data_IF_828983523650
#
_entry.id   IF_828983523650
#
_cell.length_a   1.000
_cell.length_b   1.000
_cell.length_c   1.000
_cell.angle_alpha   90.00
_cell.angle_beta   90.00
_cell.angle_gamma   90.00
#
_symmetry.space_group_name_H-M   'P 1'
#
loop_
_entity.id
_entity.type
_entity.pdbx_description
1 polymer ?
#
# COMPACT_ATOMS: atom_id res chain seq x y z
N UNK A 1 -17.10 36.83 -12.58
CA UNK A 1 -15.44 37.20 -11.93
C UNK A 1 -15.19 36.65 -10.45
N UNK A 2 -16.21 34.55 -10.96
CA UNK A 2 -15.90 33.85 -9.55
C UNK A 2 -15.13 32.34 -10.04
N UNK A 3 -14.58 32.52 -11.24
CA UNK A 3 -13.48 31.39 -11.33
C UNK A 3 -12.21 31.35 -10.89
N UNK A 4 -11.77 32.45 -10.32
CA UNK A 4 -9.96 32.44 -10.06
C UNK A 4 -10.15 31.84 -8.87
N UNK A 5 -10.95 31.26 -7.99
CA UNK A 5 -11.11 30.65 -6.63
C UNK A 5 -10.90 29.35 -6.53
N UNK A 6 -11.27 28.28 -7.52
CA UNK A 6 -10.93 27.18 -7.71
C UNK A 6 -9.66 26.70 -8.20
N UNK A 7 -8.59 27.61 -8.62
CA UNK A 7 -7.12 27.56 -9.27
C UNK A 7 -6.00 28.23 -8.53
N UNK A 8 -6.42 28.50 -7.38
CA UNK A 8 -5.68 29.14 -6.25
C UNK A 8 -4.84 30.12 -7.26
N UNK A 9 -5.33 30.85 -7.98
CA UNK A 9 -5.07 32.35 -8.43
C UNK A 9 -5.71 33.36 -7.53
N UNK A 10 -4.52 34.22 -6.94
CA UNK A 10 -5.21 35.38 -6.01
C UNK A 10 -4.35 36.68 -6.79
N UNK A 11 -4.86 37.61 -6.50
CA UNK A 11 -4.52 39.15 -6.39
C UNK A 11 -3.01 39.30 -5.85
N UNK A 12 -2.57 39.56 -6.80
CA UNK A 12 -1.08 40.49 -6.10
C UNK A 12 -0.86 41.35 -6.23
N UNK A 13 -0.68 42.28 -7.33
CA UNK A 13 -0.98 43.33 -8.11
C UNK A 13 -1.45 44.06 -8.69
N UNK A 14 -1.45 45.40 -9.61
CA UNK A 14 -2.48 45.64 -10.86
C UNK A 14 -1.84 45.12 -11.96
N UNK A 15 -0.52 44.40 -12.04
CA UNK A 15 -0.27 43.74 -13.38
C UNK A 15 -0.02 42.46 -13.14
N UNK A 16 0.09 41.54 -12.19
CA UNK A 16 0.35 40.36 -12.04
C UNK A 16 -1.08 39.46 -10.76
N UNK A 17 -0.76 38.41 -11.04
CA UNK A 17 -1.44 37.60 -10.04
C UNK A 17 -0.75 36.42 -9.71
N UNK A 18 -1.26 35.93 -8.66
CA UNK A 18 0.03 35.04 -8.13
C UNK A 18 -0.87 33.35 -7.86
N UNK A 19 0.10 32.15 -8.09
CA UNK A 19 -0.98 31.18 -8.41
C UNK A 19 -0.21 30.28 -7.01
N UNK A 20 -1.05 30.19 -5.39
CA UNK A 20 -0.64 29.77 -4.29
C UNK A 20 0.11 28.34 -4.49
N UNK A 21 -0.53 27.43 -5.44
CA UNK A 21 -0.07 26.29 -5.62
C UNK A 21 1.70 26.01 -6.36
N UNK A 22 1.47 26.79 -7.01
CA UNK A 22 2.88 26.90 -7.49
C UNK A 22 4.10 27.98 -7.25
N UNK A 23 3.30 28.65 -6.25
CA UNK A 23 4.55 29.72 -5.70
C UNK A 23 5.22 30.86 -6.64
N UNK A 24 4.16 31.31 -8.00
CA UNK A 24 4.86 32.00 -9.04
C UNK A 24 4.07 33.54 -9.70
N UNK A 25 4.76 34.05 -9.81
CA UNK A 25 3.80 35.09 -10.40
C UNK A 25 3.64 34.96 -11.91
N UNK A 26 1.87 35.49 -12.04
CA UNK A 26 1.39 35.46 -14.06
C UNK A 26 1.14 36.43 -14.06
N UNK A 27 1.38 37.21 -14.75
CA UNK A 27 0.60 38.22 -15.74
C UNK A 27 -0.64 38.05 -15.68
N UNK A 28 -1.25 39.59 -15.52
CA UNK A 28 -2.81 39.35 -15.18
C UNK A 28 -3.29 39.83 -16.51
N UNK A 29 -3.28 38.54 -17.46
CA UNK A 29 -3.45 38.29 -18.88
C UNK A 29 -4.33 37.04 -18.84
N UNK A 30 -5.55 37.01 -19.35
CA UNK A 30 -6.22 35.75 -19.36
C UNK A 30 -5.87 34.80 -19.95
N UNK A 31 -4.99 35.03 -21.10
CA UNK A 31 -4.61 33.87 -21.67
C UNK A 31 -3.12 33.42 -21.20
N UNK A 32 -2.48 33.86 -20.11
CA UNK A 32 -1.15 33.47 -19.17
C UNK A 32 -1.94 32.78 -18.32
N UNK A 33 -2.78 33.12 -17.81
CA UNK A 33 -3.88 32.85 -16.61
C UNK A 33 -4.26 31.29 -16.83
N UNK A 34 -5.00 31.03 -17.75
CA UNK A 34 -5.26 30.07 -18.90
C UNK A 34 -4.43 28.89 -19.14
N UNK A 35 -3.18 29.73 -19.74
CA UNK A 35 -2.18 28.52 -20.22
C UNK A 35 -1.34 27.79 -18.49
N UNK A 36 -1.77 28.87 -17.52
CA UNK A 36 -0.86 28.10 -16.28
C UNK A 36 -1.62 27.48 -15.77
N UNK A 37 -3.08 27.69 -15.74
CA UNK A 37 -3.89 26.54 -14.51
C UNK A 37 -4.09 25.30 -15.58
N UNK A 38 -4.32 25.42 -16.74
CA UNK A 38 -4.31 23.97 -17.06
C UNK A 38 -2.99 23.45 -18.37
N UNK A 39 -1.73 23.74 -17.27
CA UNK A 39 -0.18 23.27 -17.71
C UNK A 39 0.34 22.35 -16.53
N UNK A 40 0.58 21.16 -17.36
CA UNK A 40 0.95 19.84 -16.35
C UNK A 40 1.53 19.94 -15.36
N UNK A 41 2.27 20.61 -14.71
CA UNK A 41 2.99 21.05 -13.31
C UNK A 41 2.19 22.06 -12.53
N UNK A 42 0.99 22.22 -13.28
CA UNK A 42 -0.19 22.97 -12.33
C UNK A 42 -1.13 21.86 -11.72
N UNK A 43 -1.17 20.93 -12.63
CA UNK A 43 -2.18 19.57 -12.33
C UNK A 43 -1.48 18.73 -10.94
N UNK A 44 0.10 18.53 -11.53
CA UNK A 44 0.74 17.91 -10.65
C UNK A 44 1.09 18.39 -9.37
N UNK A 45 1.09 19.40 -8.93
CA UNK A 45 1.23 20.27 -8.14
C UNK A 45 -0.37 20.53 -7.08
N UNK A 46 -1.57 20.33 -7.97
CA UNK A 46 -2.44 19.86 -7.13
C UNK A 46 -3.07 18.31 -6.61
N UNK A 47 -2.08 17.56 -7.38
CA UNK A 47 -1.96 16.01 -7.21
C UNK A 47 -1.15 15.74 -5.74
N UNK A 48 0.09 16.19 -5.76
CA UNK A 48 0.97 16.03 -4.71
C UNK A 48 0.08 17.25 -3.48
N UNK A 49 -0.59 17.94 -3.51
CA UNK A 49 -1.20 18.69 -2.41
C UNK A 49 -2.38 17.43 -1.81
N UNK A 50 -3.05 16.84 -2.53
CA UNK A 50 -3.67 16.02 -1.95
C UNK A 50 -3.05 14.79 -1.58
N UNK A 51 -2.19 14.46 -1.73
CA UNK A 51 -0.69 13.06 -1.62
C UNK A 51 -0.86 13.33 -0.13
N UNK A 52 -0.23 14.60 -0.06
CA UNK A 52 0.72 15.03 1.13
C UNK A 52 -0.37 15.82 2.03
N UNK A 53 -1.51 16.20 2.20
CA UNK A 53 -2.28 16.63 3.49
C UNK A 53 -2.48 17.69 3.52
N UNK A 54 -2.02 18.65 2.03
CA UNK A 54 -2.19 20.11 2.29
C UNK A 54 -3.18 20.46 0.92
N UNK A 55 -3.92 21.48 1.97
CA UNK A 55 -5.77 21.49 1.43
C UNK A 55 -5.67 23.50 1.56
N UNK A 56 -5.88 24.03 0.37
CA UNK A 56 -6.55 25.09 0.24
C UNK A 56 -7.44 26.15 0.85
N UNK A 57 -7.53 26.85 1.98
CA UNK A 57 -8.22 27.45 2.75
C UNK A 57 -8.88 29.01 2.16
N UNK A 58 -9.71 28.78 1.16
CA UNK A 58 -10.27 30.30 0.51
C UNK A 58 -10.73 31.51 1.10
N UNK A 59 -10.79 30.90 2.53
CA UNK A 59 -11.42 32.43 3.64
C UNK A 59 -9.94 33.91 3.70
N UNK A 60 -8.99 32.33 3.69
CA UNK A 60 -7.36 32.90 4.08
C UNK A 60 -6.80 33.34 2.99
N UNK A 61 -6.89 32.60 1.78
CA UNK A 61 -6.12 33.14 0.57
C UNK A 61 -4.58 32.03 0.73
N UNK A 62 -4.99 31.03 1.68
CA UNK A 62 -3.44 30.53 2.17
C UNK A 62 -3.73 28.67 2.26
N UNK A 63 -2.25 27.98 1.55
CA UNK A 63 -2.23 26.57 1.95
C UNK A 63 -1.83 26.65 3.38
N UNK A 64 -2.83 25.05 3.87
CA UNK A 64 -2.70 24.40 5.13
C UNK A 64 -1.75 23.01 4.71
N UNK A 65 -0.69 22.68 5.76
CA UNK A 65 -0.66 21.48 5.99
C UNK A 65 -1.15 20.96 6.89
N UNK A 66 -1.95 19.69 6.90
CA UNK A 66 -2.36 19.04 7.90
C UNK A 66 -1.40 17.93 8.76
N UNK A 67 -0.30 17.54 8.19
CA UNK A 67 0.46 16.67 8.64
C UNK A 67 1.38 17.22 9.66
N UNK A 68 1.58 18.48 8.96
CA UNK A 68 2.79 19.89 9.52
C UNK A 68 1.79 20.33 10.69
N UNK A 69 0.90 20.63 10.68
CA UNK A 69 0.01 21.36 11.11
C UNK A 69 0.00 23.05 11.23
N UNK A 70 0.36 23.20 9.81
CA UNK A 70 0.66 24.51 9.82
C UNK A 70 0.26 25.26 8.55
N UNK A 71 -0.40 26.72 8.65
CA UNK A 71 -0.13 27.23 7.24
C UNK A 71 1.00 28.13 6.59
N UNK A 72 1.20 27.42 5.45
CA UNK A 72 2.27 27.75 4.68
C UNK A 72 2.49 29.47 4.66
N UNK A 73 3.58 29.82 4.48
CA UNK A 73 4.25 30.79 4.38
C UNK A 73 3.67 31.66 2.50
N UNK A 74 3.19 33.00 2.25
CA UNK A 74 3.06 33.19 1.15
C UNK A 74 4.20 33.30 -0.14
N UNK A 75 5.39 33.11 0.52
CA UNK A 75 6.45 32.36 -0.75
C UNK A 75 6.60 31.30 -1.11
N UNK A 76 6.05 30.19 -0.03
CA UNK A 76 6.03 28.59 -0.44
C UNK A 76 5.16 28.11 -1.38
N UNK A 77 5.73 27.16 -2.08
CA UNK A 77 4.86 26.20 -2.78
C UNK A 77 4.65 25.01 -2.37
N UNK A 78 3.87 24.49 -3.17
CA UNK A 78 3.84 22.81 -2.20
C UNK A 78 4.91 22.37 -2.86
N UNK A 79 5.64 22.59 -3.51
CA UNK A 79 6.98 21.39 -3.55
C UNK A 79 7.79 21.86 -2.90
N UNK A 80 8.29 23.06 -2.90
CA UNK A 80 9.14 23.80 -1.98
C UNK A 80 8.42 23.13 -0.06
N UNK A 81 7.37 23.30 0.33
CA UNK A 81 7.34 22.72 1.33
C UNK A 81 7.19 21.12 1.62
N UNK A 82 6.89 20.08 1.25
CA UNK A 82 7.00 18.61 1.07
C UNK A 82 8.34 18.18 0.78
N UNK A 83 9.25 19.32 0.73
CA UNK A 83 10.83 18.87 0.22
C UNK A 83 11.68 19.33 1.66
N UNK A 84 10.81 20.06 2.45
CA UNK A 84 11.32 20.80 4.24
C UNK A 84 11.63 19.05 4.60
N UNK A 85 12.13 19.41 5.83
CA UNK A 85 13.10 18.44 6.57
C UNK A 85 11.48 17.83 7.29
N UNK A 86 10.90 18.84 7.88
CA UNK A 86 9.77 18.90 8.77
C UNK A 86 8.96 17.82 8.48
N UNK A 87 8.46 18.09 6.49
CA UNK A 87 7.39 17.42 6.10
C UNK A 87 7.76 16.24 5.75
N UNK A 88 9.12 16.18 5.46
CA UNK A 88 9.35 14.61 4.81
C UNK A 88 9.91 13.84 5.51
N UNK A 89 10.45 14.12 7.04
CA UNK A 89 10.63 13.35 7.97
C UNK A 89 9.16 12.89 8.66
N UNK A 90 8.38 13.28 8.57
CA UNK A 90 7.06 13.17 8.72
C UNK A 90 6.57 12.17 7.69
N UNK A 91 6.95 12.94 6.72
CA UNK A 91 6.39 11.52 5.50
C UNK A 91 7.25 9.92 5.73
N UNK A 92 8.44 10.84 6.07
CA UNK A 92 9.11 9.02 5.99
C UNK A 92 9.08 8.04 7.57
N UNK A 93 8.22 8.82 8.66
CA UNK A 93 7.39 7.91 9.57
C UNK A 93 6.74 7.89 9.06
N UNK A 94 5.99 8.12 8.90
CA UNK A 94 4.35 7.55 7.95
C UNK A 94 4.66 6.67 7.30
N UNK A 95 5.31 6.62 6.72
CA UNK A 95 5.65 5.55 5.07
C UNK A 95 6.18 4.28 6.36
N UNK A 96 7.38 4.17 7.27
CA UNK A 96 7.34 3.30 7.84
C UNK A 96 6.34 2.31 8.76
N UNK A 97 5.93 3.57 9.53
CA UNK A 97 4.80 2.58 10.47
C UNK A 97 3.38 1.69 9.66
N UNK A 98 3.55 2.47 7.46
CA UNK A 98 2.11 2.09 7.77
C UNK A 98 2.51 1.20 6.42
N UNK A 99 3.70 1.33 5.65
CA UNK A 99 4.14 0.10 4.92
C UNK A 99 3.78 -0.96 5.36
N UNK A 100 3.03 -2.20 4.36
CA UNK A 100 2.65 -3.14 4.42
C UNK A 100 1.36 -3.78 6.16
N UNK A 101 1.12 -2.50 6.66
CA UNK A 101 0.70 -2.37 7.72
C UNK A 101 -1.62 -2.10 7.13
N UNK A 102 -1.60 -2.45 5.83
CA UNK A 102 -2.71 -2.00 5.20
C UNK A 102 -3.49 -1.15 5.87
N UNK A 103 -2.91 0.18 6.12
CA UNK A 103 -3.72 1.41 6.74
C UNK A 103 -3.49 2.46 5.84
N UNK A 104 -4.94 2.67 5.25
CA UNK A 104 -4.92 3.68 4.42
C UNK A 104 -5.41 5.23 5.42
N UNK A 105 -4.53 6.28 4.72
CA UNK A 105 -4.38 7.56 4.47
C UNK A 105 -4.94 8.08 3.84
N UNK A 106 -5.63 7.62 2.63
CA UNK A 106 -6.29 8.83 1.97
C UNK A 106 -7.19 9.92 2.30
N UNK A 107 -8.21 9.32 3.17
CA UNK A 107 -9.05 10.21 3.88
C UNK A 107 -8.38 11.20 4.86
N UNK A 108 -7.69 10.97 5.51
CA UNK A 108 -6.99 12.30 6.17
C UNK A 108 -5.78 12.96 5.31
N UNK A 109 -5.46 12.18 4.18
CA UNK A 109 -4.47 13.29 3.48
C UNK A 109 -5.70 14.23 2.24
N UNK A 110 -6.49 13.47 2.17
CA UNK A 110 -7.09 14.45 1.17
C UNK A 110 -8.38 15.50 2.38
N UNK A 111 -8.12 15.62 3.66
CA UNK A 111 -9.26 16.43 4.53
C UNK A 111 -10.06 16.36 4.97
N UNK A 112 -10.87 14.64 4.37
CA UNK A 112 -11.92 14.27 4.88
C UNK A 112 -12.27 13.84 6.12
N UNK A 113 -11.08 13.08 6.58
CA UNK A 113 -11.60 13.00 8.00
C UNK A 113 -9.91 13.52 9.32
N UNK A 114 -10.24 13.43 10.24
CA UNK A 114 -9.05 13.29 11.35
C UNK A 114 -8.41 12.02 11.36
N UNK A 115 -8.79 10.94 10.88
CA UNK A 115 -8.50 9.20 11.02
C UNK A 115 -7.98 8.74 10.04
N UNK A 116 -7.00 7.79 9.90
CA UNK A 116 -6.33 6.85 9.05
C UNK A 116 -7.43 4.95 9.39
N UNK A 117 -7.57 4.81 8.80
CA UNK A 117 -8.30 3.26 8.36
C UNK A 117 -7.18 1.80 8.30
N UNK A 118 -7.56 1.11 9.55
CA UNK A 118 -6.99 -0.09 9.53
C UNK A 118 -7.60 -0.90 8.99
N UNK A 119 -7.17 -1.81 7.60
CA UNK A 119 -8.45 -2.82 6.50
C UNK A 119 -8.18 -3.81 7.80
N UNK A 120 -7.01 -4.38 8.34
CA UNK A 120 -7.02 -5.69 9.26
C UNK A 120 -7.79 -5.21 10.42
N UNK A 121 -7.93 -4.65 11.08
CA UNK A 121 -8.39 -4.76 12.42
C UNK A 121 -10.00 -3.88 11.90
N UNK A 122 -10.41 -3.40 10.66
CA UNK A 122 -11.35 -2.72 10.17
C UNK A 122 -11.91 -1.13 11.10
N UNK A 123 -10.62 -0.51 11.66
CA UNK A 123 -11.02 0.47 12.52
C UNK A 123 -10.49 1.36 12.24
N UNK A 124 -10.92 2.80 13.08
CA UNK A 124 -10.55 3.94 12.49
C UNK A 124 -9.33 4.56 13.89
N UNK A 125 -8.34 4.45 13.51
CA UNK A 125 -7.18 5.59 14.36
C UNK A 125 -6.65 6.95 13.64
N UNK A 126 -7.11 7.91 15.11
CA UNK A 126 -6.50 9.21 14.31
C UNK A 126 -5.25 9.42 14.54
N UNK A 127 -5.47 10.29 13.40
CA UNK A 127 -4.00 10.08 12.49
C UNK A 127 -2.64 10.67 13.00
N UNK A 128 -2.33 10.45 13.96
CA UNK A 128 -0.95 10.92 14.92
C UNK A 128 0.16 9.73 14.56
N UNK A 129 0.94 9.97 14.87
CA UNK A 129 2.61 9.29 14.54
C UNK A 129 2.18 8.27 15.78
N UNK A 130 2.15 9.07 16.94
CA UNK A 130 2.37 7.85 18.24
C UNK A 130 1.06 7.00 18.18
N UNK A 131 0.08 7.56 17.44
CA UNK A 131 -1.16 6.60 18.03
C UNK A 131 -1.42 5.59 16.61
N UNK A 132 -0.96 5.63 15.17
CA UNK A 132 -0.02 4.46 14.81
C UNK A 132 0.68 3.69 14.97
N UNK A 133 1.48 4.14 15.46
CA UNK A 133 3.00 3.71 16.11
C UNK A 133 2.09 2.37 17.29
N UNK A 134 1.31 2.91 18.21
CA UNK A 134 0.81 2.20 18.83
C UNK A 134 0.21 1.11 18.72
N UNK A 135 -0.96 1.65 17.64
CA UNK A 135 -1.45 0.55 16.56
C UNK A 135 -0.98 -0.66 16.23
N UNK A 136 -0.62 -0.33 15.60
CA UNK A 136 0.66 -1.42 14.90
C UNK A 136 1.36 -2.36 15.71
N UNK A 137 1.84 -1.86 17.17
CA UNK A 137 2.60 -2.50 17.72
C UNK A 137 1.45 -3.41 18.82
N UNK A 138 0.27 -3.52 18.54
CA UNK A 138 -0.98 -4.17 19.58
C UNK A 138 -0.79 -5.58 19.23
N UNK A 139 -0.85 -6.58 19.84
CA UNK A 139 -0.86 -8.11 19.70
C UNK A 139 -2.29 -8.67 18.54
N UNK A 140 -3.00 -8.12 18.68
CA UNK A 140 -4.58 -7.75 18.07
C UNK A 140 -4.14 -7.37 16.12
N UNK A 141 -3.73 -6.27 16.34
CA UNK A 141 -3.14 -6.10 14.81
C UNK A 141 -2.16 -6.75 14.40
N UNK A 142 -1.16 -7.42 14.96
CA UNK A 142 0.09 -8.22 14.26
C UNK A 142 -0.66 -9.30 14.25
N UNK A 143 -1.70 -9.88 15.07
CA UNK A 143 -2.56 -11.17 15.08
C UNK A 143 -3.36 -11.30 13.79
N UNK A 144 -4.32 -9.81 13.30
CA UNK A 144 -4.57 -9.66 12.39
C UNK A 144 -3.70 -10.08 11.06
N UNK A 145 -2.53 -9.40 10.90
CA UNK A 145 -1.40 -9.29 9.63
C UNK A 145 -1.09 -10.51 9.40
N UNK A 146 -1.12 -11.78 10.72
CA UNK A 146 -0.26 -12.86 10.07
C UNK A 146 -1.79 -13.53 9.78
N UNK A 147 -2.90 -13.55 10.15
CA UNK A 147 -4.29 -14.09 9.52
C UNK A 147 -4.67 -13.67 7.89
N UNK A 148 -3.92 -12.71 7.66
CA UNK A 148 -4.18 -11.90 6.47
C UNK A 148 -3.32 -12.58 5.54
N UNK A 149 -2.22 -12.69 6.03
CA UNK A 149 -0.70 -13.23 5.08
C UNK A 149 -0.82 -14.70 5.22
N UNK A 150 -1.47 -15.48 6.20
CA UNK A 150 -1.77 -17.00 5.94
C UNK A 150 -2.02 -17.60 4.60
N UNK A 151 -3.03 -17.14 3.91
CA UNK A 151 -3.42 -17.50 2.61
C UNK A 151 -2.69 -17.60 1.58
N UNK A 152 -1.39 -16.31 1.69
CA UNK A 152 -0.45 -16.06 0.81
C UNK A 152 0.64 -16.80 0.97
N UNK A 153 0.97 -17.05 1.99
CA UNK A 153 2.66 -17.26 1.95
C UNK A 153 2.60 -18.05 4.01
N UNK A 154 1.92 -18.85 3.97
CA UNK A 154 1.72 -19.93 5.02
C UNK A 154 2.53 -19.50 6.75
N UNK A 155 2.17 -18.23 6.88
CA UNK A 155 2.70 -17.76 8.00
C UNK A 155 1.69 -17.85 9.23
N UNK A 156 1.87 -18.46 10.12
CA UNK A 156 1.43 -18.16 11.61
C UNK A 156 1.69 -17.67 12.87
N UNK A 157 0.66 -17.80 13.79
CA UNK A 157 1.12 -16.93 15.01
C UNK A 157 1.67 -18.22 15.71
N UNK A 158 2.87 -17.80 17.14
CA UNK A 158 2.96 -18.63 17.71
C UNK A 158 2.40 -17.88 18.88
N UNK A 159 2.56 -19.17 20.08
CA UNK A 159 2.07 -19.28 21.40
C UNK A 159 2.67 -18.11 22.10
N UNK A 160 3.95 -17.35 21.89
CA UNK A 160 4.56 -16.66 22.82
C UNK A 160 4.43 -15.32 21.75
N UNK A 161 3.55 -15.14 21.02
CA UNK A 161 3.32 -13.15 20.47
C UNK A 161 4.46 -12.89 19.97
N UNK A 162 5.98 -13.09 20.02
CA UNK A 162 6.76 -12.00 19.77
C UNK A 162 7.00 -12.92 18.16
N UNK A 163 7.14 -13.75 17.92
CA UNK A 163 7.90 -14.89 16.60
C UNK A 163 6.00 -15.05 15.94
N UNK A 164 6.30 -15.36 14.56
CA UNK A 164 5.61 -15.90 13.70
C UNK A 164 6.29 -17.50 13.08
N UNK A 165 5.77 -18.86 12.79
CA UNK A 165 6.07 -19.32 11.98
C UNK A 165 5.94 -19.49 10.56
N UNK A 166 7.05 -19.63 9.86
CA UNK A 166 6.59 -19.78 8.41
C UNK A 166 6.79 -21.69 8.02
N UNK A 167 5.89 -22.36 7.50
CA UNK A 167 5.54 -23.73 7.17
C UNK A 167 6.34 -23.81 5.83
N UNK A 168 6.59 -22.36 5.01
CA UNK A 168 7.44 -23.16 3.44
C UNK A 168 8.93 -23.63 4.06
N UNK A 169 9.54 -22.92 4.84
CA UNK A 169 10.85 -23.08 5.42
C UNK A 169 11.28 -23.43 6.75
N UNK A 170 10.11 -23.51 7.50
CA UNK A 170 9.98 -24.24 9.00
C UNK A 170 10.86 -23.20 10.27
N UNK A 171 10.80 -22.22 9.56
CA UNK A 171 11.55 -20.90 10.17
C UNK A 171 10.95 -20.01 11.08
N UNK A 172 11.55 -19.34 12.13
CA UNK A 172 10.49 -18.75 12.88
C UNK A 172 11.17 -16.98 12.74
N UNK A 173 10.43 -16.37 12.55
CA UNK A 173 10.56 -14.57 12.22
C UNK A 173 9.94 -13.82 13.37
N UNK A 174 10.58 -12.75 13.73
CA UNK A 174 10.19 -11.64 14.60
C UNK A 174 8.95 -11.38 14.39
N UNK A 175 7.77 -11.02 15.06
CA UNK A 175 6.34 -10.77 14.69
C UNK A 175 6.11 -9.11 14.74
N UNK A 176 6.90 -8.84 13.38
CA UNK A 176 6.44 -7.29 13.27
C UNK A 176 6.42 -7.20 11.60
N UNK A 177 5.90 -6.24 10.72
CA UNK A 177 5.62 -6.74 9.38
C UNK A 177 6.73 -6.60 8.40
N UNK A 178 7.66 -5.84 9.14
CA UNK A 178 8.92 -5.63 8.37
C UNK A 178 9.43 -6.37 8.25
N UNK A 179 9.77 -7.48 9.38
CA UNK A 179 10.84 -8.92 9.57
C UNK A 179 10.13 -9.57 8.47
N UNK A 180 8.50 -9.77 8.34
CA UNK A 180 7.91 -10.60 7.52
C UNK A 180 7.67 -10.60 6.60
N UNK A 181 7.99 -8.93 6.26
CA UNK A 181 8.11 -8.89 4.00
C UNK A 181 9.47 -9.37 4.11
N UNK A 182 10.37 -8.87 4.68
CA UNK A 182 12.33 -9.11 4.42
C UNK A 182 11.76 -10.56 4.11
N UNK A 183 11.29 -11.51 5.27
CA UNK A 183 11.03 -12.84 4.88
C UNK A 183 10.67 -13.49 3.87
N UNK A 184 9.70 -12.84 3.24
CA UNK A 184 9.04 -13.08 2.25
C UNK A 184 10.02 -12.41 0.49
N UNK A 185 10.55 -11.54 0.82
CA UNK A 185 10.72 -10.94 -0.11
C UNK A 185 12.44 -11.28 -0.67
N UNK A 186 13.18 -11.39 0.53
CA UNK A 186 14.61 -11.64 0.38
C UNK A 186 14.87 -13.11 1.20
N UNK A 187 14.35 -14.03 1.94
CA UNK A 187 14.52 -15.07 1.97
C UNK A 187 14.76 -15.65 1.07
N UNK A 188 15.83 -16.45 0.48
CA UNK A 188 16.17 -17.39 -0.59
C UNK A 188 15.03 -18.31 -0.55
N UNK A 189 15.38 -18.87 0.56
CA UNK A 189 14.99 -20.88 1.10
C UNK A 189 13.26 -20.74 0.74
N UNK A 190 12.23 -19.36 1.14
CA UNK A 190 11.40 -18.76 1.25
C UNK A 190 10.89 -18.71 -0.30
N UNK A 191 12.06 -17.93 -0.81
CA UNK A 191 11.62 -17.60 -2.78
C UNK A 191 11.95 -18.56 -3.75
N UNK A 192 12.70 -19.38 -3.35
CA UNK A 192 13.11 -20.91 -4.42
C UNK A 192 11.94 -21.71 -4.23
N UNK A 193 11.17 -21.93 -3.10
CA UNK A 193 10.60 -22.89 -2.64
C UNK A 193 8.78 -22.47 -3.42
N UNK A 194 8.89 -20.99 -3.25
CA UNK A 194 7.65 -20.51 -4.32
C UNK A 194 8.12 -20.60 -5.63
N UNK A 195 9.17 -20.24 -6.19
CA UNK A 195 9.75 -20.19 -7.50
C UNK A 195 9.32 -21.61 -8.02
N UNK A 196 9.64 -22.21 -7.66
CA UNK A 196 10.11 -23.94 -8.50
C UNK A 196 8.20 -24.42 -8.00
N UNK A 197 7.22 -24.50 -7.10
CA UNK A 197 5.90 -24.81 -6.86
C UNK A 197 5.03 -23.91 -7.81
N UNK A 198 5.44 -22.73 -8.00
CA UNK A 198 4.37 -22.02 -8.64
C UNK A 198 5.02 -22.27 -10.62
N UNK A 199 6.39 -22.66 -10.80
CA UNK A 199 6.48 -22.72 -12.19
C UNK A 199 5.73 -24.45 -12.81
N UNK A 200 6.07 -25.51 -11.40
CA UNK A 200 5.18 -26.56 -11.40
C UNK A 200 3.53 -26.59 -11.69
N UNK A 201 3.39 -25.88 -10.63
CA UNK A 201 1.40 -25.90 -10.87
C UNK A 201 0.56 -24.85 -11.84
N UNK A 202 1.75 -24.01 -12.77
CA UNK A 202 1.05 -23.05 -13.57
C UNK A 202 0.46 -24.14 -14.99
N UNK A 203 -0.71 -23.34 -15.14
CA UNK A 203 -1.56 -24.28 -16.12
C UNK A 203 -2.09 -25.78 -15.45
N UNK A 204 -1.68 -25.78 -14.89
CA UNK A 204 -2.18 -27.33 -14.02
C UNK A 204 -3.67 -27.00 -13.00
N UNK A 205 -4.53 -25.82 -13.26
CA UNK A 205 -5.21 -25.75 -12.01
C UNK A 205 -5.15 -26.46 -10.66
N UNK A 206 -4.03 -26.73 -9.74
CA UNK A 206 -3.52 -26.94 -8.93
C UNK A 206 -3.26 -25.15 -7.66
N UNK A 207 -4.47 -25.17 -6.74
CA UNK A 207 -4.43 -25.12 -5.28
C UNK A 207 -3.60 -24.90 -4.25
N UNK A 208 -3.49 -23.98 -3.59
CA UNK A 208 -2.07 -24.06 -2.11
C UNK A 208 -2.65 -23.56 -1.47
N UNK A 209 -4.22 -22.65 -1.69
CA UNK A 209 -4.81 -22.51 -0.53
C UNK A 209 -5.16 -23.06 1.08
N UNK A 210 -5.04 -23.96 0.91
CA UNK A 210 -5.33 -25.10 2.17
C UNK A 210 -3.70 -25.48 2.35
N UNK A 211 -3.15 -25.88 2.21
CA UNK A 211 -1.58 -25.81 2.12
C UNK A 211 -1.90 -24.49 3.34
N UNK A 212 -1.39 -23.15 2.46
CA UNK A 212 -0.78 -22.24 3.24
C UNK A 212 -1.72 -22.30 4.41
N UNK A 213 -2.84 -21.95 4.40
CA UNK A 213 -3.63 -21.27 5.17
C UNK A 213 -4.06 -22.56 6.34
N UNK A 214 -3.69 -23.73 5.95
CA UNK A 214 -3.91 -24.92 7.60
C UNK A 214 -2.46 -25.13 7.91
N UNK A 215 -1.92 -25.01 9.37
CA UNK A 215 -1.06 -25.47 9.97
C UNK A 215 -0.71 -27.08 9.56
N UNK A 216 -1.30 -27.60 9.61
CA UNK A 216 -1.44 -29.35 9.52
C UNK A 216 -1.74 -30.03 8.17
N UNK A 217 -2.54 -28.93 7.38
CA UNK A 217 -2.32 -29.84 5.72
C UNK A 217 -1.34 -30.00 5.00
N UNK A 218 -0.85 -30.67 4.15
CA UNK A 218 0.15 -31.37 3.90
C UNK A 218 -0.05 -31.18 2.47
N UNK A 219 -1.01 -30.77 1.76
CA UNK A 219 -1.95 -31.11 0.66
C UNK A 219 -2.44 -29.89 -0.18
N UNK A 220 -1.86 -30.05 -1.07
CA UNK A 220 -2.30 -28.83 -2.26
C UNK A 220 -3.20 -29.82 -2.83
N UNK A 221 -4.17 -28.87 -3.62
CA UNK A 221 -5.35 -29.79 -3.79
C UNK A 221 -5.76 -29.45 -5.65
N UNK A 222 -5.37 -30.25 -6.50
CA UNK A 222 -5.75 -30.25 -7.65
C UNK A 222 -7.19 -30.49 -8.11
N UNK A 223 -7.78 -29.23 -9.13
CA UNK A 223 -9.09 -29.05 -9.18
C UNK A 223 -9.42 -29.97 -10.09
N UNK A 224 -8.55 -30.08 -11.19
CA UNK A 224 -8.38 -30.65 -12.30
C UNK A 224 -8.82 -32.26 -12.41
N UNK A 225 -8.21 -32.86 -11.49
CA UNK A 225 -7.88 -34.25 -11.03
C UNK A 225 -8.86 -33.98 -9.97
N UNK A 226 -9.62 -33.30 -9.43
CA UNK A 226 -10.46 -33.27 -8.07
C UNK A 226 -9.85 -34.37 -6.69
N UNK A 227 -8.67 -34.31 -6.71
CA UNK A 227 -7.85 -34.96 -5.62
C UNK A 227 -6.91 -34.18 -5.01
N UNK A 228 -6.54 -34.19 -3.47
CA UNK A 228 -4.89 -33.84 -2.87
C UNK A 228 -3.54 -34.49 -3.05
N UNK A 229 -2.60 -33.64 -3.26
CA UNK A 229 -1.97 -34.43 -3.44
C UNK A 229 -0.53 -33.58 -2.68
N UNK A 230 0.44 -33.74 -2.20
CA UNK A 230 1.29 -33.57 -1.29
C UNK A 230 2.38 -32.73 -1.95
N UNK A 231 1.43 -31.44 -0.84
CA UNK A 231 2.23 -30.21 -1.65
C UNK A 231 3.99 -30.28 -0.97
N UNK A 232 4.73 -30.97 -1.94
CA UNK A 232 6.51 -30.91 -2.45
C UNK A 232 6.56 -30.79 -4.08
N UNK A 233 7.75 -30.80 -4.53
CA UNK A 233 7.98 -30.59 -5.74
C UNK A 233 8.11 -32.15 -6.21
N UNK A 234 8.45 -33.12 -5.59
CA UNK A 234 8.55 -34.60 -6.36
C UNK A 234 7.76 -34.91 -6.71
N UNK A 235 6.28 -34.90 -5.32
CA UNK A 235 5.06 -35.01 -5.45
C UNK A 235 4.26 -34.68 -6.63
N UNK A 236 4.15 -33.46 -7.14
CA UNK A 236 3.49 -32.54 -7.75
C UNK A 236 3.91 -32.88 -8.49
N UNK A 237 5.48 -32.77 -8.88
CA UNK A 237 6.10 -33.58 -10.30
C UNK A 237 5.31 -34.63 -10.82
N UNK A 238 5.69 -35.68 -9.76
CA UNK A 238 4.92 -37.00 -10.12
C UNK A 238 3.36 -36.80 -10.63
N UNK A 239 2.61 -36.24 -9.73
CA UNK A 239 0.83 -36.14 -10.46
C UNK A 239 0.76 -35.37 -11.62
N UNK A 240 1.46 -34.85 -11.88
CA UNK A 240 1.26 -33.66 -12.79
C UNK A 240 1.82 -34.72 -14.35
N UNK A 241 2.87 -35.40 -14.18
CA UNK A 241 3.41 -36.34 -15.37
C UNK A 241 2.43 -37.63 -15.16
N UNK A 242 1.82 -37.71 -14.81
CA UNK A 242 1.08 -39.30 -14.52
C UNK A 242 -0.14 -39.22 -15.54
N UNK A 243 -0.35 -40.63 -16.03
CA UNK A 243 -1.47 -40.59 -17.47
C UNK A 243 -2.65 -40.00 -16.53
N UNK A 244 -2.99 -40.29 -15.39
CA UNK A 244 -4.37 -39.85 -15.18
C UNK A 244 -4.53 -37.99 -15.25
N UNK A 245 -3.48 -37.22 -14.85
CA UNK A 245 -3.49 -36.35 -15.65
C UNK A 245 -3.41 -35.99 -16.81
N UNK A 246 -2.94 -36.10 -17.23
CA UNK A 246 -2.29 -36.04 -18.65
C UNK A 246 -3.80 -36.28 -19.34
N UNK A 247 -4.44 -37.42 -18.97
CA UNK A 247 -5.61 -37.70 -19.92
C UNK A 247 -7.42 -37.18 -19.80
N UNK A 248 -6.74 -36.01 -18.49
CA UNK A 248 -7.20 -35.53 -18.56
C UNK A 248 -7.34 -33.46 -19.07
N UNK A 249 -6.10 -33.30 -19.45
CA UNK A 249 -5.69 -32.80 -20.79
C UNK A 249 -6.51 -32.65 -22.14
N UNK A 250 -6.54 -34.14 -22.28
CA UNK A 250 -7.11 -34.84 -23.38
C UNK A 250 -8.76 -34.39 -23.79
N UNK A 251 -9.37 -34.27 -22.68
CA UNK A 251 -10.64 -34.29 -23.17
C UNK A 251 -11.28 -32.50 -23.35
N UNK A 252 -10.50 -32.02 -22.83
CA UNK A 252 -11.03 -30.55 -23.22
C UNK A 252 -10.64 -29.79 -24.67
N UNK A 253 -9.95 -30.25 -25.05
CA UNK A 253 -9.50 -30.00 -26.49
C UNK A 253 -10.44 -30.77 -27.62
N UNK A 254 -11.43 -31.37 -26.85
CA UNK A 254 -12.42 -32.30 -28.13
C UNK A 254 -14.08 -31.52 -27.99
N UNK A 255 -14.49 -30.62 -27.20
CA UNK A 255 -15.82 -29.90 -26.61
C UNK A 255 -15.80 -28.52 -27.40
#
# INVERSE_FOLDING_TARGET
MKTNLLFGIIANSKTRVRCVFCGVYIPKANKCIDQHINGTKHKENIDLMSENGISFHNDADILYCKPCDIYLPEHESVTKHIETDSHANWGAAMQDLVEGEFIRLNDYLSSKSDNAFCEVCQSEILCLLPNIEEHVNTLSHRGNIAERLKPLNGIFNCENDDEVWCKVCDGYITNSVSYILEHIDEDSQHMEWFMEIEDLIEDQDISLEKYLSNEFEKSAYCKKCNVDVICNVQSLEQHIHSESHINQLSVIELL
#
